data_IF_775977990297
#
_entry.id   IF_775977990297
#
_cell.length_a   1.000
_cell.length_b   1.000
_cell.length_c   1.000
_cell.angle_alpha   90.00
_cell.angle_beta   90.00
_cell.angle_gamma   90.00
#
_symmetry.space_group_name_H-M   'P 1'
#
loop_
_entity.id
_entity.type
_entity.pdbx_description
1 polymer ?
#
# COMPACT_ATOMS: atom_id res chain seq x y z
N UNK A 1 -60.83 -66.65 22.18
CA UNK A 1 -59.57 -67.11 22.40
C UNK A 1 -58.86 -66.25 21.32
N UNK A 2 -58.64 -65.41 21.07
CA UNK A 2 -58.50 -64.37 19.95
C UNK A 2 -56.99 -63.61 20.58
N UNK A 3 -56.10 -64.12 19.91
CA UNK A 3 -54.59 -63.52 20.40
C UNK A 3 -54.53 -62.26 19.32
N UNK A 4 -54.03 -61.59 19.99
CA UNK A 4 -53.50 -59.95 20.27
C UNK A 4 -51.99 -59.90 19.85
N UNK A 5 -51.85 -59.77 18.17
CA UNK A 5 -50.31 -59.49 18.17
C UNK A 5 -50.27 -57.79 18.38
N UNK A 6 -49.15 -57.50 19.27
CA UNK A 6 -48.98 -56.07 18.97
C UNK A 6 -47.52 -56.12 18.04
N UNK A 7 -48.08 -55.07 17.01
CA UNK A 7 -47.11 -54.41 16.62
C UNK A 7 -46.51 -53.88 16.71
N UNK A 8 -44.89 -53.40 16.97
CA UNK A 8 -44.11 -52.10 17.35
C UNK A 8 -44.02 -51.57 16.09
N UNK A 9 -44.33 -50.04 15.77
CA UNK A 9 -43.94 -49.24 14.95
C UNK A 9 -42.49 -49.29 15.31
N UNK A 10 -40.88 -48.95 14.99
CA UNK A 10 -40.19 -48.36 15.44
C UNK A 10 -40.13 -47.37 13.74
N UNK A 11 -40.02 -46.10 14.41
CA UNK A 11 -39.82 -45.01 13.65
C UNK A 11 -38.47 -44.75 13.78
N UNK A 12 -37.91 -45.41 12.65
CA UNK A 12 -36.32 -44.56 12.01
C UNK A 12 -36.21 -43.42 11.81
N UNK A 13 -35.63 -42.44 12.59
CA UNK A 13 -34.67 -41.27 12.60
C UNK A 13 -33.74 -41.13 11.87
N UNK A 14 -33.75 -40.78 10.59
CA UNK A 14 -32.31 -40.14 9.54
C UNK A 14 -31.81 -38.95 10.05
N UNK A 15 -30.84 -39.09 11.16
CA UNK A 15 -29.76 -37.85 11.34
C UNK A 15 -29.87 -37.45 9.76
N UNK A 16 -30.00 -36.57 9.24
CA UNK A 16 -29.35 -35.50 8.14
C UNK A 16 -27.97 -35.22 9.35
N UNK A 17 -27.23 -35.36 8.69
CA UNK A 17 -25.60 -34.87 8.71
C UNK A 17 -25.87 -33.78 8.31
N UNK A 18 -25.86 -32.39 8.57
CA UNK A 18 -25.55 -31.35 8.75
C UNK A 18 -23.97 -31.08 8.86
N UNK A 19 -23.46 -31.52 7.89
CA UNK A 19 -21.84 -31.26 8.22
C UNK A 19 -21.37 -29.41 8.24
N UNK A 20 -21.14 -29.21 9.06
CA UNK A 20 -20.07 -27.49 9.07
C UNK A 20 -19.82 -27.08 7.50
N UNK A 21 -20.02 -25.93 7.35
CA UNK A 21 -19.06 -25.83 6.57
C UNK A 21 -17.51 -26.04 6.54
N UNK A 22 -17.03 -26.74 5.34
CA UNK A 22 -15.69 -26.50 6.01
C UNK A 22 -15.17 -25.03 6.46
N UNK A 23 -14.32 -25.07 7.26
CA UNK A 23 -13.44 -23.88 7.97
C UNK A 23 -12.30 -23.54 7.19
N UNK A 24 -12.33 -22.85 6.07
CA UNK A 24 -11.13 -22.78 4.76
C UNK A 24 -9.79 -22.26 5.70
N UNK A 25 -9.08 -22.66 5.88
CA UNK A 25 -7.43 -22.22 5.97
C UNK A 25 -7.46 -21.32 5.46
N UNK A 26 -6.87 -20.11 5.72
CA UNK A 26 -6.90 -18.68 4.75
C UNK A 26 -4.76 -18.44 5.17
N UNK A 27 -4.25 -18.12 4.38
CA UNK A 27 -3.07 -17.78 4.17
C UNK A 27 -3.52 -15.79 4.33
N UNK A 28 -2.93 -15.33 5.57
CA UNK A 28 -3.07 -14.10 6.02
C UNK A 28 -1.78 -13.09 5.78
N UNK A 29 -1.57 -11.52 5.70
CA UNK A 29 -0.66 -11.41 4.83
C UNK A 29 -0.91 -9.90 5.59
N UNK A 30 -0.24 -9.85 6.65
CA UNK A 30 -0.26 -8.41 7.45
C UNK A 30 1.30 -7.38 6.81
N UNK A 31 0.80 -6.70 6.50
CA UNK A 31 1.46 -5.16 6.22
C UNK A 31 1.86 -4.68 7.68
N UNK A 32 3.11 -4.69 7.49
CA UNK A 32 3.83 -3.51 9.18
C UNK A 32 4.13 -2.55 8.66
N UNK A 33 3.57 -0.93 8.58
CA UNK A 33 4.29 0.20 8.69
C UNK A 33 5.20 0.24 9.93
N UNK A 34 6.77 0.28 9.91
CA UNK A 34 7.48 0.63 10.91
C UNK A 34 8.43 1.49 10.64
N UNK A 35 8.17 2.30 11.84
CA UNK A 35 9.21 3.67 11.36
C UNK A 35 10.65 3.93 11.43
N UNK A 36 10.70 2.50 12.45
CA UNK A 36 12.06 2.32 12.58
C UNK A 36 12.62 1.11 11.77
N UNK A 37 12.82 0.93 10.96
CA UNK A 37 12.71 0.34 9.84
C UNK A 37 14.34 0.41 9.56
N UNK A 38 14.76 -0.72 9.04
CA UNK A 38 16.50 -0.42 8.24
C UNK A 38 16.13 -0.50 6.84
N UNK A 39 17.23 0.76 6.50
CA UNK A 39 16.46 0.67 5.04
C UNK A 39 17.79 -0.20 4.61
N UNK A 40 17.00 -1.09 3.32
CA UNK A 40 17.51 -2.28 2.53
C UNK A 40 18.05 -2.10 1.52
N UNK A 41 18.65 -2.62 0.74
CA UNK A 41 18.83 -2.53 -0.58
C UNK A 41 17.69 -3.53 -1.26
N UNK A 42 18.51 -3.79 -2.53
CA UNK A 42 17.64 -4.31 -4.00
C UNK A 42 17.57 -6.24 -3.04
N UNK A 43 18.60 -6.72 -2.34
CA UNK A 43 18.74 -8.15 -1.76
C UNK A 43 18.06 -8.52 -0.18
N UNK A 44 17.73 -6.95 -0.18
CA UNK A 44 17.12 -6.69 1.36
C UNK A 44 18.13 -7.06 2.20
N UNK A 45 19.50 -6.59 1.43
CA UNK A 45 20.27 -6.46 3.02
C UNK A 45 20.44 -4.81 3.34
N UNK A 46 20.76 -4.79 4.98
CA UNK A 46 20.93 -3.37 5.14
C UNK A 46 21.67 -2.35 4.56
N UNK A 47 21.53 -1.34 4.45
CA UNK A 47 22.21 -0.14 3.37
C UNK A 47 22.47 0.94 4.28
N UNK A 48 23.69 1.95 4.09
CA UNK A 48 24.25 3.00 4.79
C UNK A 48 22.96 4.13 3.74
N UNK A 49 22.98 5.51 4.29
CA UNK A 49 22.75 6.88 3.61
C UNK A 49 24.03 7.08 3.04
N UNK A 50 24.55 7.55 1.91
CA UNK A 50 25.59 7.60 0.96
C UNK A 50 25.91 9.13 1.75
N UNK A 51 26.94 9.92 2.06
CA UNK A 51 27.71 10.71 2.41
C UNK A 51 27.16 11.71 1.56
N UNK A 52 26.89 13.12 2.23
CA UNK A 52 26.08 14.09 1.42
C UNK A 52 24.58 14.21 1.34
N UNK A 53 24.00 12.74 1.62
CA UNK A 53 22.37 12.71 1.45
C UNK A 53 22.09 12.45 2.95
N UNK A 54 20.65 13.06 2.59
CA UNK A 54 19.68 13.05 4.21
C UNK A 54 19.19 11.72 3.92
N UNK A 55 18.29 11.14 4.99
CA UNK A 55 17.39 9.74 4.73
C UNK A 55 16.49 10.62 6.21
N UNK A 56 15.38 10.26 6.15
CA UNK A 56 14.13 10.10 7.09
C UNK A 56 13.55 8.87 7.13
N UNK A 57 12.86 8.05 8.21
CA UNK A 57 11.97 7.72 8.49
C UNK A 57 10.16 7.96 8.39
N UNK A 58 9.85 7.78 7.25
CA UNK A 58 8.60 8.04 7.07
C UNK A 58 7.70 7.31 7.86
N UNK A 59 6.50 8.44 8.57
CA UNK A 59 5.59 8.03 8.99
C UNK A 59 4.38 7.66 8.15
N UNK A 60 4.25 6.36 8.11
CA UNK A 60 3.39 6.19 6.69
C UNK A 60 1.93 5.87 7.23
N UNK A 61 0.83 6.67 6.62
CA UNK A 61 -0.62 6.58 7.32
C UNK A 61 -0.84 5.19 6.17
N UNK A 62 -0.63 5.08 4.93
CA UNK A 62 -1.89 4.05 4.05
C UNK A 62 -0.73 3.81 2.99
N UNK A 63 -1.00 2.61 2.62
CA UNK A 63 -0.68 2.02 1.54
C UNK A 63 -1.39 1.35 0.69
N UNK A 64 -1.30 1.76 -0.80
CA UNK A 64 -2.14 1.30 -1.73
C UNK A 64 -1.40 0.16 -2.40
N UNK A 65 -2.15 -0.83 -2.34
CA UNK A 65 -1.59 -2.66 -2.88
C UNK A 65 -1.76 -2.22 -4.31
N UNK A 66 -1.09 -2.62 -5.20
CA UNK A 66 -1.35 -2.69 -6.24
C UNK A 66 -1.19 -4.63 -6.78
N UNK A 67 -0.11 -4.90 -6.53
CA UNK A 67 -0.10 -6.81 -6.61
C UNK A 67 0.63 -7.47 -5.43
N UNK A 68 0.44 -8.60 -4.97
CA UNK A 68 1.08 -9.35 -4.24
C UNK A 68 1.17 -10.73 -5.05
N UNK A 69 1.92 -11.43 -5.10
CA UNK A 69 2.70 -12.65 -5.77
C UNK A 69 3.76 -14.21 -4.77
N UNK A 70 3.46 -15.25 -4.94
CA UNK A 70 4.33 -16.26 -4.17
C UNK A 70 5.48 -16.44 -5.15
N UNK A 71 6.66 -16.90 -5.15
CA UNK A 71 7.66 -17.34 -5.94
C UNK A 71 8.21 -18.67 -5.50
N UNK A 72 8.80 -19.72 -6.31
CA UNK A 72 9.33 -20.79 -6.25
C UNK A 72 11.27 -20.41 -5.56
N UNK A 73 11.36 -18.95 -6.38
CA UNK A 73 12.88 -18.87 -5.92
C UNK A 73 13.14 -17.30 -6.08
N UNK A 74 14.14 -16.91 -5.76
CA UNK A 74 14.60 -15.27 -5.89
C UNK A 74 14.88 -14.30 -7.70
N UNK A 75 15.01 -15.76 -8.29
CA UNK A 75 15.35 -15.38 -9.66
C UNK A 75 13.72 -15.81 -10.87
N UNK A 76 12.90 -16.12 -10.26
CA UNK A 76 12.14 -16.35 -10.94
C UNK A 76 11.20 -15.25 -11.56
N UNK A 77 10.80 -15.18 -12.49
CA UNK A 77 10.46 -13.61 -13.21
C UNK A 77 8.96 -13.60 -12.78
N UNK A 78 9.13 -12.05 -12.62
CA UNK A 78 7.44 -11.80 -12.11
C UNK A 78 6.17 -12.71 -12.79
N UNK A 79 5.92 -12.22 -13.65
CA UNK A 79 5.20 -13.31 -14.31
C UNK A 79 4.66 -14.79 -14.13
N UNK A 80 5.51 -15.23 -13.93
CA UNK A 80 5.81 -16.96 -13.12
C UNK A 80 5.90 -17.23 -12.16
N UNK A 81 5.44 -16.31 -11.01
CA UNK A 81 4.79 -16.66 -9.62
C UNK A 81 3.24 -17.35 -9.31
N UNK A 82 2.95 -17.38 -8.42
CA UNK A 82 1.65 -17.47 -8.02
C UNK A 82 1.07 -15.88 -7.56
N UNK A 83 0.13 -15.66 -8.41
CA UNK A 83 -0.46 -14.19 -8.21
C UNK A 83 -1.53 -14.45 -7.27
N UNK A 84 -1.56 -13.68 -5.65
CA UNK A 84 -2.27 -13.98 -4.80
C UNK A 84 -3.55 -12.60 -4.56
N UNK A 85 -2.78 -11.07 -5.62
CA UNK A 85 -3.82 -10.17 -5.43
C UNK A 85 -3.42 -9.47 -6.45
N UNK A 86 -3.88 -8.88 -7.32
CA UNK A 86 -3.93 -7.88 -7.91
C UNK A 86 -5.37 -6.55 -8.12
N UNK A 87 -4.90 -5.59 -8.00
CA UNK A 87 -5.81 -4.46 -8.00
C UNK A 87 -6.16 -4.38 -9.58
N UNK A 88 -7.59 -3.29 -9.77
CA UNK A 88 -8.14 -3.27 -10.93
C UNK A 88 -7.04 -2.45 -11.52
N UNK A 89 -7.51 -2.66 -13.15
CA UNK A 89 -6.90 -1.78 -13.71
C UNK A 89 -7.82 -0.64 -14.92
N UNK A 90 -7.86 0.41 -15.33
CA UNK A 90 -8.60 1.62 -15.97
C UNK A 90 -7.76 1.59 -17.36
N UNK A 91 -8.69 2.19 -18.58
CA UNK A 91 -8.21 2.64 -19.42
C UNK A 91 -8.66 3.76 -19.58
N UNK A 92 -9.69 3.90 -18.64
CA UNK A 92 -10.31 5.50 -18.39
C UNK A 92 -9.58 7.08 -18.66
N UNK A 93 -8.21 7.22 -18.70
CA UNK A 93 -7.10 7.85 -18.74
C UNK A 93 -6.74 7.92 -20.52
N UNK A 94 -6.90 6.80 -21.40
CA UNK A 94 -7.01 6.59 -22.73
C UNK A 94 -4.95 5.48 -23.07
N UNK A 95 -4.79 4.99 -21.79
CA UNK A 95 -3.94 3.88 -21.40
C UNK A 95 -3.99 3.36 -20.28
N UNK A 96 -3.90 1.89 -20.41
CA UNK A 96 -4.21 1.33 -19.62
C UNK A 96 -3.22 1.90 -18.24
N UNK A 97 -3.51 2.09 -17.10
CA UNK A 97 -3.47 2.53 -15.68
C UNK A 97 -3.70 1.48 -14.22
N UNK A 98 -3.16 1.82 -13.39
CA UNK A 98 -3.64 1.26 -11.88
C UNK A 98 -5.10 2.44 -11.69
N UNK A 99 -6.31 1.64 -11.51
CA UNK A 99 -7.43 2.50 -10.84
C UNK A 99 -7.08 2.98 -9.37
N UNK A 100 -7.10 4.00 -9.24
CA UNK A 100 -6.63 4.56 -7.97
C UNK A 100 -7.47 4.26 -6.72
N UNK A 101 -8.69 4.68 -7.51
CA UNK A 101 -10.25 4.74 -6.75
C UNK A 101 -10.15 2.89 -6.14
N UNK A 102 -10.28 1.99 -6.97
CA UNK A 102 -10.39 1.11 -6.52
C UNK A 102 -9.36 0.01 -6.32
N UNK A 103 -7.76 0.61 -5.93
CA UNK A 103 -7.13 0.00 -5.24
C UNK A 103 -7.09 -0.79 -3.67
N UNK A 104 -6.53 -1.51 -3.50
CA UNK A 104 -6.20 -2.30 -2.01
C UNK A 104 -5.56 -1.15 -1.15
N UNK A 105 -6.36 -0.07 -0.14
CA UNK A 105 -5.88 0.62 0.57
C UNK A 105 -5.76 -0.16 1.95
N UNK A 106 -4.38 0.09 2.66
CA UNK A 106 -4.25 -0.51 4.26
C UNK A 106 -3.63 0.52 4.44
N UNK A 107 -4.27 0.23 5.85
CA UNK A 107 -3.58 1.27 7.12
C UNK A 107 -2.95 0.99 8.12
N UNK A 108 -2.47 1.49 9.56
CA UNK A 108 -2.06 0.72 10.24
C UNK A 108 -3.42 -0.03 11.15
N UNK A 109 -4.47 -0.07 11.36
CA UNK A 109 -5.70 -0.45 12.12
C UNK A 109 -6.02 -1.56 10.59
N UNK A 110 -5.84 -1.49 9.83
CA UNK A 110 -6.61 -2.33 8.78
C UNK A 110 -5.51 -2.59 7.35
N UNK A 111 -4.68 -3.23 7.79
CA UNK A 111 -3.47 -4.09 7.70
C UNK A 111 -3.24 -5.18 7.40
N UNK A 112 -4.33 -6.39 6.67
CA UNK A 112 -4.03 -7.23 6.52
C UNK A 112 -4.94 -8.28 5.50
N UNK A 113 -4.56 -8.90 4.35
CA UNK A 113 -5.45 -9.13 3.48
C UNK A 113 -5.47 -10.68 3.54
N UNK A 114 -6.83 -11.44 3.55
CA UNK A 114 -6.67 -12.99 3.73
C UNK A 114 -7.23 -13.81 2.86
N UNK A 115 -6.38 -14.71 2.24
CA UNK A 115 -7.27 -15.09 1.03
C UNK A 115 -7.09 -16.87 1.16
N UNK A 116 -8.51 -17.85 0.74
CA UNK A 116 -8.28 -18.76 1.07
C UNK A 116 -7.55 -19.68 0.45
N UNK A 117 -6.50 -20.98 1.79
CA UNK A 117 -5.03 -21.63 0.67
C UNK A 117 -6.25 -21.99 -0.08
N UNK A 118 -7.49 -22.66 -0.22
CA UNK A 118 -8.35 -23.66 -1.46
C UNK A 118 -8.44 -22.62 -2.69
N UNK A 119 -8.17 -21.29 -3.20
CA UNK A 119 -8.09 -20.68 -4.28
C UNK A 119 -6.20 -20.12 -4.76
N UNK A 120 -5.69 -20.90 -3.82
CA UNK A 120 -4.10 -20.81 -4.08
C UNK A 120 -3.64 -22.39 -4.50
N UNK A 121 -2.63 -21.95 -5.66
CA UNK A 121 -1.77 -23.43 -6.44
C UNK A 121 -0.91 -23.68 -5.27
N UNK A 122 -1.23 -25.02 -4.41
CA UNK A 122 -0.16 -25.71 -3.88
C UNK A 122 0.87 -25.94 -4.40
N UNK A 123 2.27 -25.44 -3.46
CA UNK A 123 3.59 -24.96 -3.86
C UNK A 123 4.19 -25.15 -2.60
N UNK A 124 5.35 -25.28 -2.94
CA UNK A 124 6.49 -24.16 -2.42
C UNK A 124 7.34 -22.76 -2.53
N UNK A 125 6.65 -22.11 -1.96
CA UNK A 125 7.23 -20.63 -2.78
C UNK A 125 8.30 -20.21 -1.12
N UNK A 126 9.20 -19.70 -1.26
CA UNK A 126 10.34 -19.24 -0.41
C UNK A 126 9.76 -17.58 -0.46
N UNK A 127 9.88 -16.64 -1.48
CA UNK A 127 9.96 -15.79 -1.56
C UNK A 127 8.15 -15.23 -1.94
N UNK A 128 8.28 -13.78 -1.27
CA UNK A 128 6.94 -13.47 -0.99
C UNK A 128 7.44 -11.72 -1.84
N UNK A 129 6.54 -11.23 -2.95
CA UNK A 129 6.92 -9.89 -3.32
C UNK A 129 5.53 -8.70 -3.48
N UNK A 130 5.71 -7.69 -3.05
CA UNK A 130 4.50 -6.83 -3.18
C UNK A 130 5.03 -5.69 -4.16
N UNK A 131 3.92 -5.13 -5.20
CA UNK A 131 4.02 -3.74 -5.85
C UNK A 131 3.20 -3.05 -5.02
N UNK A 132 3.56 -1.61 -4.59
CA UNK A 132 2.87 -0.57 -4.32
C UNK A 132 2.83 0.17 -5.55
N UNK A 133 1.43 0.81 -5.39
CA UNK A 133 0.80 1.73 -6.92
C UNK A 133 0.79 2.92 -5.42
N UNK A 134 0.57 2.66 -4.49
CA UNK A 134 0.46 4.16 -3.70
C UNK A 134 0.57 4.11 -2.27
N UNK A 135 1.63 4.98 -1.77
CA UNK A 135 1.93 5.92 -0.39
C UNK A 135 1.61 6.99 -0.26
N UNK A 136 1.40 7.40 0.68
CA UNK A 136 0.94 8.51 2.48
C UNK A 136 1.65 8.35 3.21
N UNK A 137 2.25 9.48 3.70
CA UNK A 137 2.91 9.62 4.61
C UNK A 137 3.32 10.68 5.24
N UNK A 138 3.63 10.78 5.99
CA UNK A 138 4.67 12.22 6.81
C UNK A 138 5.85 12.46 6.86
N UNK A 139 6.72 13.51 6.35
CA UNK A 139 8.16 13.89 6.39
C UNK A 139 8.07 15.23 7.04
N UNK A 140 9.55 15.65 8.05
CA UNK A 140 9.83 16.55 8.38
C UNK A 140 10.87 17.15 7.55
N UNK A 141 11.04 18.38 7.47
CA UNK A 141 11.65 18.95 6.61
C UNK A 141 11.67 20.18 6.74
N UNK A 142 12.70 20.91 6.81
CA UNK A 142 13.60 22.37 7.18
C UNK A 142 13.23 23.60 6.13
N UNK A 143 12.86 24.65 6.47
CA UNK A 143 12.79 25.51 5.46
C UNK A 143 13.42 26.47 5.34
N UNK A 144 14.78 25.89 5.59
CA UNK A 144 16.34 26.69 5.48
C UNK A 144 16.61 27.25 4.72
N UNK A 145 16.62 28.58 3.95
CA UNK A 145 16.65 29.45 2.75
C UNK A 145 15.45 29.68 2.41
N UNK A 146 14.15 29.34 2.52
CA UNK A 146 13.14 30.31 2.60
C UNK A 146 13.00 31.78 2.67
N UNK A 147 13.56 32.01 3.47
CA UNK A 147 14.01 33.55 3.26
C UNK A 147 14.39 34.58 2.18
N UNK A 148 14.95 33.85 1.74
CA UNK A 148 15.46 33.96 -0.04
C UNK A 148 14.00 34.52 -0.58
N UNK A 149 13.10 33.75 -0.63
CA UNK A 149 12.05 34.16 -1.12
C UNK A 149 11.35 35.31 -1.05
N UNK A 150 10.30 36.15 -2.13
CA UNK A 150 9.49 36.67 -2.04
C UNK A 150 8.88 36.62 -0.84
N UNK A 151 8.31 35.58 -0.73
CA UNK A 151 6.77 35.29 0.27
C UNK A 151 7.29 35.34 1.59
N UNK A 152 8.79 34.84 2.31
CA UNK A 152 8.91 34.72 3.36
C UNK A 152 8.74 36.20 3.94
N UNK A 153 8.22 36.04 5.46
CA UNK A 153 7.41 37.11 6.44
C UNK A 153 9.16 37.62 7.09
N UNK A 154 9.51 39.53 6.38
CA UNK A 154 10.65 40.00 7.13
C UNK A 154 10.96 39.83 8.54
N UNK A 155 12.11 39.45 8.87
CA UNK A 155 12.69 39.56 10.40
C UNK A 155 12.41 37.72 10.96
N UNK A 156 11.65 36.83 10.38
CA UNK A 156 11.07 35.59 10.88
C UNK A 156 12.81 34.60 10.63
N UNK A 157 13.05 33.60 11.33
CA UNK A 157 13.93 32.80 11.27
C UNK A 157 13.21 31.80 10.44
N UNK A 158 13.69 31.22 9.33
CA UNK A 158 13.88 29.97 8.39
C UNK A 158 14.41 28.66 8.76
N UNK A 159 14.94 29.01 9.53
CA UNK A 159 15.53 27.45 10.55
C UNK A 159 14.87 27.16 11.36
N UNK A 160 13.49 26.34 10.84
CA UNK A 160 12.50 25.53 10.90
C UNK A 160 11.93 24.71 10.45
N UNK A 161 11.62 23.05 11.58
CA UNK A 161 11.10 22.09 10.87
C UNK A 161 9.80 22.45 10.27
N UNK A 162 9.14 21.42 9.24
CA UNK A 162 7.67 21.71 9.07
C UNK A 162 7.42 20.34 8.99
N UNK A 163 6.34 20.10 9.25
CA UNK A 163 5.44 18.38 9.16
C UNK A 163 5.12 18.90 7.51
N UNK A 164 5.17 17.43 6.23
CA UNK A 164 4.59 17.95 5.19
C UNK A 164 3.93 15.90 4.79
N UNK A 165 2.63 16.05 4.70
CA UNK A 165 1.91 15.18 4.11
C UNK A 165 2.59 14.74 2.77
N UNK A 166 2.66 13.40 2.62
CA UNK A 166 3.19 13.02 1.21
C UNK A 166 1.96 12.23 0.37
N UNK A 167 1.34 12.04 -0.99
CA UNK A 167 0.75 11.31 -1.48
C UNK A 167 1.67 11.12 -2.24
N UNK A 168 2.18 9.49 -2.53
CA UNK A 168 3.32 9.46 -3.88
C UNK A 168 2.81 8.06 -4.43
N UNK A 169 2.63 8.75 -5.96
CA UNK A 169 1.93 7.59 -6.38
C UNK A 169 3.48 6.48 -7.58
N UNK A 170 3.36 5.85 -6.83
CA UNK A 170 4.99 4.54 -6.97
C UNK A 170 4.24 3.18 -8.33
N UNK A 171 3.26 3.39 -8.31
CA UNK A 171 3.00 2.16 -9.41
C UNK A 171 3.60 2.79 -11.14
N UNK A 172 3.11 2.01 -11.59
CA UNK A 172 3.84 2.71 -12.94
C UNK A 172 3.07 3.57 -13.46
N UNK A 173 1.83 3.21 -14.17
CA UNK A 173 0.68 4.64 -14.82
C UNK A 173 -0.37 4.51 -13.89
N UNK A 174 -1.12 5.43 -13.11
CA UNK A 174 -1.64 5.76 -12.51
C UNK A 174 -3.42 5.99 -13.01
N UNK A 175 -4.61 5.88 -13.26
CA UNK A 175 -5.81 6.88 -13.55
C UNK A 175 -6.11 7.12 -11.61
N UNK A 176 -6.06 8.29 -11.95
CA UNK A 176 -5.90 9.32 -10.73
C UNK A 176 -7.57 10.29 -10.95
N UNK A 177 -8.69 9.94 -9.78
CA UNK A 177 -10.00 10.91 -10.11
C UNK A 177 -9.34 12.08 -9.52
N UNK A 178 -9.26 11.74 -7.88
CA UNK A 178 -8.90 12.40 -6.64
C UNK A 178 -7.96 12.06 -5.82
N UNK A 179 -6.92 12.78 -4.96
CA UNK A 179 -7.03 12.13 -3.38
C UNK A 179 -6.87 13.18 -2.36
N UNK A 180 -6.28 12.91 -1.26
CA UNK A 180 -6.62 13.94 -0.05
C UNK A 180 -4.93 13.33 0.38
N UNK A 181 -4.14 14.79 1.04
CA UNK A 181 -3.32 14.53 1.65
C UNK A 181 -4.02 15.16 3.47
N UNK A 182 -3.10 15.94 3.88
CA UNK A 182 -4.08 16.44 5.50
C UNK A 182 -5.09 16.67 5.01
N UNK A 183 -5.37 17.79 4.31
CA UNK A 183 -6.54 18.89 4.37
C UNK A 183 -6.78 19.21 3.39
N UNK A 184 -5.99 19.23 2.53
CA UNK A 184 -6.35 19.46 0.78
C UNK A 184 -6.68 17.94 -0.12
N UNK A 185 -7.57 17.82 -0.89
CA UNK A 185 -7.80 17.23 -2.28
C UNK A 185 -7.55 17.86 -3.33
N UNK A 186 -6.74 17.03 -3.72
CA UNK A 186 -6.07 17.25 -5.05
C UNK A 186 -7.04 16.37 -6.25
N UNK A 187 -7.91 17.19 -7.21
CA UNK A 187 -8.67 17.10 -8.31
C UNK A 187 -7.79 16.65 -9.52
N UNK A 188 -7.12 15.23 -10.07
CA UNK A 188 -6.49 14.89 -11.49
C UNK A 188 -7.21 14.76 -12.33
N UNK A 189 -8.14 13.64 -12.47
CA UNK A 189 -9.13 13.45 -13.49
C UNK A 189 -8.19 12.87 -14.39
N UNK A 190 -7.41 12.34 -14.35
CA UNK A 190 -6.46 11.90 -15.56
C UNK A 190 -4.91 10.79 -15.00
N UNK A 191 -4.31 9.81 -16.04
CA UNK A 191 -3.24 9.03 -15.81
C UNK A 191 -2.09 9.95 -15.56
N UNK A 192 -1.46 9.81 -14.82
CA UNK A 192 -0.10 10.18 -14.07
C UNK A 192 1.02 8.70 -14.43
N UNK A 193 2.34 9.48 -14.56
CA UNK A 193 3.66 8.15 -14.58
C UNK A 193 3.42 8.62 -13.07
N UNK A 194 4.62 6.69 -13.15
CA UNK A 194 5.35 6.77 -11.53
C UNK A 194 6.38 7.64 -11.11
N UNK A 195 6.15 8.05 -9.73
CA UNK A 195 7.06 9.40 -9.25
C UNK A 195 6.18 10.14 -9.20
N UNK A 196 4.81 10.50 -10.03
CA UNK A 196 4.39 11.83 -9.50
C UNK A 196 3.57 12.00 -7.63
N UNK A 197 3.73 12.75 -7.37
CA UNK A 197 3.08 13.10 -5.65
C UNK A 197 2.62 14.64 -5.66
N UNK A 198 1.73 14.22 -4.52
CA UNK A 198 1.79 15.71 -3.73
C UNK A 198 2.28 15.70 -2.42
N UNK A 199 2.42 17.14 -2.39
CA UNK A 199 3.17 17.15 -0.93
C UNK A 199 2.21 18.64 -0.39
N UNK A 200 1.16 18.46 0.81
CA UNK A 200 1.01 19.37 1.74
C UNK A 200 1.90 19.57 2.82
N UNK A 201 2.09 21.07 3.04
CA UNK A 201 2.57 21.60 4.08
C UNK A 201 2.06 22.30 5.28
N UNK A 202 1.85 21.71 5.91
CA UNK A 202 0.85 22.80 7.21
C UNK A 202 1.51 22.81 8.51
N UNK A 203 1.42 23.77 9.09
CA UNK A 203 1.57 24.09 10.54
C UNK A 203 1.58 25.84 10.68
N UNK A 204 2.23 26.16 11.85
CA UNK A 204 2.16 27.06 12.25
C UNK A 204 3.67 27.62 12.81
N UNK A 205 4.84 28.59 12.00
CA UNK A 205 6.05 28.96 12.07
C UNK A 205 5.74 30.71 12.81
N UNK A 206 6.62 30.55 14.04
CA UNK A 206 7.01 31.78 15.05
C UNK A 206 5.87 32.51 14.39
N UNK A 207 4.06 32.13 14.07
CA UNK A 207 2.78 32.80 14.52
C UNK A 207 2.60 33.18 13.02
N UNK A 208 3.41 32.72 11.39
CA UNK A 208 2.71 32.65 10.67
C UNK A 208 2.49 31.36 10.31
N UNK A 209 1.26 31.16 9.55
CA UNK A 209 0.30 30.11 9.07
C UNK A 209 1.24 29.70 8.14
N UNK A 210 1.05 28.22 7.42
CA UNK A 210 2.16 27.75 6.45
C UNK A 210 0.89 26.63 6.03
N UNK A 211 0.55 26.97 4.60
CA UNK A 211 -0.22 26.16 4.27
C UNK A 211 0.10 26.22 2.71
N UNK A 212 0.25 25.18 2.30
CA UNK A 212 1.20 25.17 0.83
C UNK A 212 0.62 23.65 0.10
N UNK A 213 0.57 23.74 -0.95
CA UNK A 213 0.05 22.43 -1.77
C UNK A 213 1.31 22.56 -3.05
N UNK A 214 1.84 21.58 -3.05
CA UNK A 214 2.65 21.28 -3.96
C UNK A 214 2.38 19.61 -5.03
N UNK A 215 2.29 19.76 -5.83
CA UNK A 215 2.13 18.33 -7.00
C UNK A 215 3.10 18.33 -7.78
N UNK A 216 4.11 17.27 -8.26
CA UNK A 216 5.44 17.13 -8.89
C UNK A 216 5.58 15.93 -9.72
N UNK A 217 6.38 15.35 -10.54
CA UNK A 217 6.98 14.39 -10.72
C UNK A 217 8.54 14.25 -10.09
N UNK A 218 8.76 12.98 -9.59
CA UNK A 218 9.96 12.51 -8.92
C UNK A 218 11.02 12.80 -10.38
N UNK A 219 12.26 13.02 -10.53
CA UNK A 219 13.15 13.32 -11.62
C UNK A 219 13.56 11.52 -11.90
N UNK A 220 14.08 11.16 -11.53
CA UNK A 220 14.54 9.98 -11.24
C UNK A 220 13.39 8.57 -10.80
N UNK A 221 13.04 7.39 -10.94
CA UNK A 221 12.37 6.55 -10.21
C UNK A 221 13.18 5.36 -10.34
N UNK A 222 12.57 4.56 -9.01
CA UNK A 222 13.61 3.23 -8.87
C UNK A 222 12.92 1.82 -8.29
N UNK A 223 12.66 1.03 -9.06
CA UNK A 223 12.03 -0.17 -8.80
C UNK A 223 12.99 -1.45 -8.36
N UNK A 224 13.36 -1.61 -6.95
CA UNK A 224 13.81 -2.76 -6.19
C UNK A 224 13.60 -3.90 -6.75
N UNK A 225 14.32 -4.64 -7.83
CA UNK A 225 13.55 -5.78 -8.61
C UNK A 225 15.35 -6.89 -8.32
N UNK A 226 15.08 -7.67 -7.48
CA UNK A 226 16.34 -8.87 -7.73
C UNK A 226 17.24 -9.41 -8.69
N UNK A 227 16.06 -8.94 -9.65
CA UNK A 227 16.20 -9.79 -11.00
C UNK A 227 16.95 -8.75 -12.03
N UNK A 228 16.42 -7.56 -12.14
CA UNK A 228 17.39 -6.56 -12.91
C UNK A 228 17.39 -5.26 -12.06
N UNK A 229 19.19 -5.46 -11.54
CA UNK A 229 19.71 -4.52 -10.84
C UNK A 229 20.48 -3.97 -11.87
#
# INVERSE_FOLDING_TARGET
MLLGILGAFAFGCSQVEITPPAEDFMLNITFVMDDTADRLDNLGDPVSVPAGNAGQNPDFETLGIHFIGLYPDRFTPYENGLTVFSSPTTDAGGVEAIDFENELFLTETENMISVPLSELEAGTYEYFRSSLGYQKYNIVYNLGGAAEGDNWPAGLSDDVDVVGTVASFVGYNTYIGSYTLANETVAVNGNKAQGYFGLESNGEVAGFQITDLTEGDAPQTTVPNPIDA
#
